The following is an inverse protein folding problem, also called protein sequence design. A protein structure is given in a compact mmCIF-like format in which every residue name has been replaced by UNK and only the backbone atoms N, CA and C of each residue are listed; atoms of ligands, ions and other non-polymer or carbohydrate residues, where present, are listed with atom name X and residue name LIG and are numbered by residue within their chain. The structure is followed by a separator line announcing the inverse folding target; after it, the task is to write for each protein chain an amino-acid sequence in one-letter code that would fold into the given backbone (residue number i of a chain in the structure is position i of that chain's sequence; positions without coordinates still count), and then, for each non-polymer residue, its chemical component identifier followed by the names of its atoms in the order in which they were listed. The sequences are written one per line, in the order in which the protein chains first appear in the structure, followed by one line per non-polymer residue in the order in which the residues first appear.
data_IF_490111507546
#
_entry.id   IF_490111507546
#
_cell.length_a   1.000
_cell.length_b   1.000
_cell.length_c   1.000
_cell.angle_alpha   90.00
_cell.angle_beta   90.00
_cell.angle_gamma   90.00
#
_symmetry.space_group_name_H-M   'P 1'
#
loop_
_entity.id
_entity.type
_entity.pdbx_description
1 polymer ?
#
# COMPACT_ATOMS: atom_id res chain seq x y z
N UNK A 1 -35.58 57.16 31.67
CA UNK A 1 -36.81 57.18 30.95
C UNK A 1 -36.72 56.16 29.54
N UNK A 2 -37.54 55.32 29.55
CA UNK A 2 -38.60 54.78 29.28
C UNK A 2 -38.28 54.92 27.70
N UNK A 3 -38.86 53.47 26.93
CA UNK A 3 -39.99 52.96 26.87
C UNK A 3 -39.35 51.57 26.02
N UNK A 4 -39.98 50.38 26.97
CA UNK A 4 -40.48 48.96 25.87
C UNK A 4 -41.05 49.67 24.63
N UNK A 5 -40.74 48.48 23.77
CA UNK A 5 -42.31 48.34 22.79
C UNK A 5 -41.57 47.01 22.25
N UNK A 6 -42.02 45.66 22.18
CA UNK A 6 -42.22 44.53 21.35
C UNK A 6 -44.11 44.78 20.58
N UNK A 7 -43.92 44.37 19.26
CA UNK A 7 -45.18 43.29 19.18
C UNK A 7 -45.11 42.15 18.46
N UNK A 8 -44.90 41.05 18.30
CA UNK A 8 -46.28 39.77 18.56
C UNK A 8 -46.65 39.48 16.77
N UNK A 9 -46.95 38.65 16.45
CA UNK A 9 -46.84 36.93 16.55
C UNK A 9 -47.29 36.29 15.27
N UNK A 10 -46.93 35.51 14.80
CA UNK A 10 -47.93 34.73 14.99
C UNK A 10 -46.91 33.99 12.76
N UNK A 11 -46.53 32.98 12.82
CA UNK A 11 -47.60 31.50 12.55
C UNK A 11 -46.12 30.23 12.69
N UNK A 12 -46.82 29.35 13.46
CA UNK A 12 -46.89 28.07 13.52
C UNK A 12 -47.16 27.45 12.18
N UNK A 13 -46.26 26.71 12.02
CA UNK A 13 -46.81 24.81 12.24
C UNK A 13 -46.03 24.20 11.48
N UNK A 14 -45.26 22.67 11.70
CA UNK A 14 -46.01 21.78 12.39
C UNK A 14 -44.91 21.01 12.48
N UNK A 15 -44.72 20.25 13.43
CA UNK A 15 -44.36 18.70 13.88
C UNK A 15 -45.03 18.19 13.12
N UNK A 16 -44.33 16.80 13.01
CA UNK A 16 -45.19 15.64 12.12
C UNK A 16 -44.76 14.45 12.58
N UNK A 17 -45.06 14.09 13.96
CA UNK A 17 -45.01 12.68 14.59
C UNK A 17 -46.30 12.00 13.86
N UNK A 18 -46.19 10.95 13.42
CA UNK A 18 -47.43 10.28 12.97
C UNK A 18 -47.15 8.84 12.88
N UNK A 19 -47.50 8.46 14.18
CA UNK A 19 -47.65 6.97 14.78
C UNK A 19 -48.65 6.29 14.15
N UNK A 20 -49.03 5.62 13.67
CA UNK A 20 -50.02 4.49 13.14
C UNK A 20 -49.56 3.22 12.99
N UNK A 21 -50.02 2.44 14.33
CA UNK A 21 -50.51 1.15 14.73
C UNK A 21 -51.08 0.47 13.63
N UNK A 22 -51.44 -0.72 13.08
CA UNK A 22 -52.09 -1.34 12.66
C UNK A 22 -51.53 -3.12 12.92
N UNK A 23 -52.17 -3.22 13.63
CA UNK A 23 -52.03 -5.09 14.46
C UNK A 23 -52.47 -5.59 13.17
N UNK A 24 -52.33 -6.91 12.66
CA UNK A 24 -52.31 -8.23 12.34
C UNK A 24 -51.41 -9.18 12.31
N UNK A 25 -51.92 -10.37 12.96
CA UNK A 25 -51.55 -11.58 13.43
C UNK A 25 -50.75 -12.18 12.31
N UNK A 26 -49.14 -13.10 13.02
CA UNK A 26 -49.19 -14.57 12.74
C UNK A 26 -49.69 -14.73 10.82
N UNK A 27 -47.90 -15.21 10.17
CA UNK A 27 -47.45 -16.27 9.85
C UNK A 27 -46.34 -15.95 9.60
N UNK A 28 -45.54 -17.16 9.99
CA UNK A 28 -44.45 -17.77 9.68
C UNK A 28 -43.84 -17.71 8.49
N UNK A 29 -42.00 -17.59 8.69
CA UNK A 29 -41.37 -17.38 7.72
C UNK A 29 -39.69 -16.88 7.50
N UNK A 30 -39.02 -17.35 7.72
CA UNK A 30 -37.23 -17.11 7.96
C UNK A 30 -37.36 -15.87 6.95
N UNK A 31 -36.58 -14.87 7.52
CA UNK A 31 -35.21 -14.03 6.87
C UNK A 31 -34.79 -13.53 7.71
N UNK A 32 -33.67 -13.51 7.93
CA UNK A 32 -32.36 -12.22 8.73
C UNK A 32 -32.52 -11.25 8.04
N UNK A 33 -32.69 -10.41 8.89
CA UNK A 33 -32.38 -8.87 8.52
C UNK A 33 -30.96 -8.33 7.93
N UNK A 34 -30.57 -8.39 7.28
CA UNK A 34 -29.15 -7.59 6.07
C UNK A 34 -28.94 -6.04 6.91
N UNK A 35 -28.06 -6.10 7.87
CA UNK A 35 -27.84 -4.72 8.37
C UNK A 35 -27.45 -4.04 7.42
N UNK A 36 -28.13 -3.21 7.24
CA UNK A 36 -28.12 -1.30 6.95
C UNK A 36 -26.01 -1.19 6.75
N UNK A 37 -25.63 -0.27 5.59
CA UNK A 37 -24.87 0.24 5.35
C UNK A 37 -25.18 1.63 5.96
N UNK A 38 -24.57 1.53 7.41
CA UNK A 38 -24.40 2.98 8.27
C UNK A 38 -22.98 3.81 7.74
N UNK A 39 -23.56 4.60 6.70
CA UNK A 39 -22.37 5.92 6.80
C UNK A 39 -21.88 6.33 7.61
N UNK A 40 -20.32 6.55 7.98
CA UNK A 40 -19.50 6.71 9.14
C UNK A 40 -19.56 8.44 8.79
N UNK A 41 -20.03 9.16 10.29
CA UNK A 41 -20.02 10.74 9.96
C UNK A 41 -17.96 10.61 10.58
N UNK A 42 -17.78 12.02 9.47
CA UNK A 42 -16.07 12.27 9.80
C UNK A 42 -16.46 13.24 11.26
N UNK A 43 -15.96 12.83 12.05
CA UNK A 43 -15.41 13.88 13.14
C UNK A 43 -16.08 12.92 14.56
N UNK A 44 -15.11 12.09 15.10
CA UNK A 44 -14.73 11.38 16.27
C UNK A 44 -13.18 11.05 17.05
N UNK A 45 -13.46 12.18 17.36
CA UNK A 45 -11.68 12.38 18.03
C UNK A 45 -11.42 11.05 19.12
N UNK A 46 -12.94 10.50 19.70
CA UNK A 46 -12.67 9.39 20.58
C UNK A 46 -12.10 8.28 19.43
N UNK A 47 -12.28 8.07 18.52
CA UNK A 47 -11.85 6.80 17.31
C UNK A 47 -10.77 6.78 17.36
N UNK A 48 -9.81 7.78 17.56
CA UNK A 48 -8.38 8.18 17.64
C UNK A 48 -7.99 7.44 18.78
N UNK A 49 -8.14 7.79 19.78
CA UNK A 49 -8.07 7.29 21.08
C UNK A 49 -8.10 5.68 21.28
N UNK A 50 -9.19 5.24 20.28
CA UNK A 50 -9.20 3.34 20.30
C UNK A 50 -8.18 3.74 19.40
N UNK A 51 -8.12 4.17 18.54
CA UNK A 51 -7.03 3.50 17.63
C UNK A 51 -5.86 3.32 18.17
N UNK A 52 -5.47 4.41 18.96
CA UNK A 52 -4.21 4.60 19.39
C UNK A 52 -3.83 3.49 21.25
N UNK A 53 -5.12 3.37 21.58
CA UNK A 53 -5.11 2.06 22.60
C UNK A 53 -4.67 1.05 22.00
N UNK A 54 -5.32 0.11 20.80
CA UNK A 54 -5.00 -0.76 20.05
C UNK A 54 -3.72 -0.93 19.47
N UNK A 55 -3.20 0.45 18.88
CA UNK A 55 -1.99 0.42 18.69
C UNK A 55 -0.81 0.02 19.42
N UNK A 56 -1.23 0.48 21.06
CA UNK A 56 -0.75 0.17 22.40
C UNK A 56 -0.82 -1.05 23.06
N UNK A 57 -2.08 -1.70 22.22
CA UNK A 57 -1.83 -3.00 23.39
C UNK A 57 -1.46 -3.78 21.46
N UNK A 58 -1.40 -3.80 20.69
CA UNK A 58 -0.29 -4.34 19.59
C UNK A 58 0.44 -4.13 19.56
N UNK A 59 1.37 -3.04 20.29
CA UNK A 59 2.12 -2.70 20.50
C UNK A 59 3.25 -3.47 21.68
N UNK A 60 1.78 -3.32 22.82
CA UNK A 60 2.91 -4.48 24.22
C UNK A 60 3.01 -5.57 23.55
N UNK A 61 2.02 -6.43 22.39
CA UNK A 61 2.24 -7.68 22.51
C UNK A 61 3.54 -7.99 21.44
N UNK A 62 4.00 -6.96 20.92
CA UNK A 62 5.13 -7.33 20.58
C UNK A 62 6.61 -7.14 20.94
N UNK A 63 6.51 -6.29 22.23
CA UNK A 63 7.82 -6.51 23.33
C UNK A 63 8.24 -7.70 24.41
N UNK A 64 7.22 -8.85 24.07
CA UNK A 64 7.58 -10.12 24.71
C UNK A 64 7.51 -11.29 23.78
N UNK A 65 8.21 -11.10 22.64
CA UNK A 65 8.43 -12.40 21.84
C UNK A 65 9.95 -13.19 22.36
N UNK A 66 9.36 -14.43 22.58
CA UNK A 66 11.14 -14.93 23.54
C UNK A 66 11.84 -14.98 22.32
N UNK A 67 13.09 -14.71 22.99
CA UNK A 67 14.58 -14.89 21.75
C UNK A 67 14.26 -15.87 20.90
N UNK A 68 13.58 -17.50 21.25
CA UNK A 68 13.90 -18.31 20.16
C UNK A 68 13.21 -18.07 18.94
N UNK A 69 12.28 -16.98 18.82
CA UNK A 69 11.42 -16.89 17.52
C UNK A 69 12.61 -15.95 16.77
N UNK A 70 13.41 -15.19 17.32
CA UNK A 70 14.66 -14.17 16.61
C UNK A 70 15.67 -15.18 16.05
N UNK A 71 15.83 -16.08 16.71
CA UNK A 71 16.99 -17.46 15.73
C UNK A 71 16.01 -17.94 14.54
N UNK A 72 15.02 -18.56 14.80
CA UNK A 72 13.75 -19.19 13.53
C UNK A 72 13.49 -18.01 12.34
N UNK A 73 13.85 -16.90 12.42
CA UNK A 73 13.64 -15.88 11.60
C UNK A 73 14.34 -15.64 10.86
N UNK A 74 15.83 -15.44 11.89
CA UNK A 74 17.20 -15.64 11.14
C UNK A 74 17.14 -16.62 10.31
N UNK A 75 16.87 -17.79 10.58
CA UNK A 75 17.32 -18.88 9.39
C UNK A 75 16.31 -19.25 8.47
N UNK A 76 15.13 -18.54 8.61
CA UNK A 76 13.42 -18.62 7.72
C UNK A 76 13.66 -17.99 6.05
N UNK A 77 14.98 -17.90 5.34
CA UNK A 77 14.80 -17.22 4.43
C UNK A 77 16.48 -16.34 3.81
N UNK A 78 17.47 -16.64 4.69
CA UNK A 78 19.38 -16.49 4.14
C UNK A 78 19.09 -18.03 3.27
N UNK A 79 19.20 -17.54 1.96
CA UNK A 79 19.87 -18.74 1.30
C UNK A 79 21.27 -18.44 1.38
N UNK A 80 22.18 -19.02 0.83
CA UNK A 80 23.87 -18.78 0.95
C UNK A 80 23.85 -17.46 0.31
N UNK A 81 25.08 -17.02 0.91
CA UNK A 81 25.32 -15.41 0.70
C UNK A 81 25.41 -15.42 -0.63
N UNK A 82 24.43 -14.81 -1.28
CA UNK A 82 24.76 -14.36 -2.77
C UNK A 82 25.00 -12.99 -3.03
N UNK A 83 26.60 -13.15 -3.30
CA UNK A 83 27.38 -11.63 -4.07
C UNK A 83 26.45 -11.55 -4.48
N UNK A 84 26.10 -12.05 -6.45
CA UNK A 84 25.76 -11.30 -7.50
C UNK A 84 24.17 -12.19 -7.97
N UNK A 85 24.35 -11.01 -8.60
CA UNK A 85 22.68 -11.23 -9.19
C UNK A 85 22.56 -12.43 -10.01
N UNK A 86 23.55 -13.27 -10.62
CA UNK A 86 23.73 -13.89 -11.73
C UNK A 86 22.91 -15.25 -10.29
N UNK A 87 23.88 -15.48 -9.55
CA UNK A 87 23.42 -16.71 -8.34
C UNK A 87 22.23 -16.78 -7.77
N UNK A 88 21.56 -15.20 -7.56
CA UNK A 88 20.22 -15.12 -7.10
C UNK A 88 19.30 -15.32 -8.27
N UNK A 89 19.18 -15.15 -9.58
CA UNK A 89 18.31 -15.97 -10.10
C UNK A 89 18.46 -17.50 -10.37
N UNK A 90 19.69 -17.96 -10.46
CA UNK A 90 19.77 -19.06 -10.10
C UNK A 90 19.14 -19.97 -8.97
N UNK A 91 19.89 -19.24 -7.88
CA UNK A 91 18.72 -19.68 -6.72
C UNK A 91 17.42 -19.67 -6.33
N UNK A 92 16.70 -19.19 -7.48
CA UNK A 92 15.66 -19.16 -7.39
C UNK A 92 14.59 -21.00 -7.65
N UNK A 93 13.43 -21.16 -7.05
CA UNK A 93 12.92 -22.01 -7.79
C UNK A 93 12.16 -21.81 -9.13
N UNK A 94 12.27 -23.14 -9.84
CA UNK A 94 11.87 -23.00 -11.01
C UNK A 94 10.56 -22.20 -11.43
N UNK A 95 9.91 -22.65 -10.48
CA UNK A 95 8.22 -22.44 -11.36
C UNK A 95 8.50 -20.45 -11.17
N UNK A 96 9.27 -19.99 -10.57
CA UNK A 96 9.34 -17.83 -9.85
C UNK A 96 10.72 -17.99 -10.65
N UNK A 97 11.49 -18.63 -11.75
CA UNK A 97 12.71 -18.44 -12.04
C UNK A 97 12.03 -17.50 -13.64
N UNK A 98 11.20 -18.26 -14.32
CA UNK A 98 10.67 -17.25 -15.67
C UNK A 98 10.19 -15.91 -15.41
N UNK A 99 9.45 -15.76 -14.20
CA UNK A 99 8.67 -14.77 -14.28
C UNK A 99 9.41 -13.78 -13.91
N UNK A 100 10.29 -13.89 -12.90
CA UNK A 100 11.85 -13.33 -12.33
C UNK A 100 12.60 -12.18 -13.33
N UNK A 101 12.82 -13.58 -14.11
CA UNK A 101 14.01 -12.98 -15.05
C UNK A 101 13.54 -12.45 -16.13
N UNK A 102 12.01 -12.01 -16.31
CA UNK A 102 11.94 -11.70 -17.32
C UNK A 102 11.09 -10.33 -17.12
N UNK A 103 10.93 -10.41 -15.61
CA UNK A 103 10.47 -8.83 -15.03
C UNK A 103 11.87 -8.06 -14.43
N UNK A 104 12.91 -8.75 -14.51
CA UNK A 104 14.26 -8.19 -14.52
C UNK A 104 14.90 -7.95 -15.71
N UNK A 105 14.72 -8.57 -16.62
CA UNK A 105 15.35 -7.88 -18.21
C UNK A 105 14.45 -6.52 -18.54
N UNK A 106 12.64 -6.80 -18.28
CA UNK A 106 11.92 -5.31 -18.30
C UNK A 106 12.75 -4.34 -17.68
N UNK A 107 12.80 -3.87 -16.41
CA UNK A 107 13.15 -3.42 -15.25
C UNK A 107 14.95 -3.04 -16.16
N UNK A 108 15.68 -3.85 -16.04
CA UNK A 108 16.91 -3.33 -16.36
C UNK A 108 17.18 -3.18 -17.88
N UNK A 109 16.03 -3.09 -18.87
CA UNK A 109 16.23 -2.19 -20.10
C UNK A 109 15.51 -1.01 -19.77
N UNK A 110 14.71 -0.29 -18.83
CA UNK A 110 14.23 0.61 -18.44
C UNK A 110 14.63 1.38 -17.70
N UNK A 111 15.90 1.19 -17.10
CA UNK A 111 16.33 1.66 -16.45
C UNK A 111 17.47 2.88 -16.61
N UNK A 112 17.12 4.08 -16.28
CA UNK A 112 17.99 5.00 -16.91
C UNK A 112 19.13 5.21 -16.41
N UNK A 113 20.39 6.06 -16.86
CA UNK A 113 21.71 5.79 -16.47
C UNK A 113 21.91 6.16 -15.34
N UNK A 114 22.83 5.47 -14.90
CA UNK A 114 23.37 6.47 -13.46
C UNK A 114 23.11 5.37 -12.02
N UNK A 115 22.21 4.61 -12.45
CA UNK A 115 21.83 3.36 -11.16
C UNK A 115 22.62 2.32 -11.21
N UNK A 116 23.13 1.92 -10.21
CA UNK A 116 23.74 1.13 -9.80
C UNK A 116 23.16 0.00 -9.46
N UNK A 117 22.98 -0.78 -10.24
CA UNK A 117 22.65 -2.77 -10.50
C UNK A 117 23.57 -3.25 -8.97
N UNK A 118 22.81 -3.75 -7.92
CA UNK A 118 23.42 -4.75 -7.03
C UNK A 118 22.56 -5.84 -6.07
N UNK A 119 23.27 -6.45 -5.30
CA UNK A 119 22.39 -7.34 -4.42
C UNK A 119 22.40 -6.52 -2.88
N UNK A 120 21.09 -5.58 -2.11
CA UNK A 120 21.06 -4.96 -0.96
C UNK A 120 19.86 -5.76 -0.59
N UNK A 121 20.10 -6.16 0.42
CA UNK A 121 19.18 -7.44 1.37
C UNK A 121 18.66 -8.09 1.14
N UNK A 122 19.35 -8.97 0.12
CA UNK A 122 18.83 -9.98 0.09
C UNK A 122 18.06 -10.38 -1.41
N UNK A 123 17.58 -8.86 -2.01
CA UNK A 123 17.11 -8.82 -3.34
C UNK A 123 17.90 -7.71 -4.52
N UNK A 124 17.43 -8.16 -5.73
CA UNK A 124 18.15 -7.47 -6.60
C UNK A 124 17.71 -6.17 -6.68
N UNK A 125 18.18 -4.77 -6.80
CA UNK A 125 17.85 -3.63 -6.52
C UNK A 125 19.51 -2.56 -6.97
N UNK A 126 18.58 -1.99 -7.41
CA UNK A 126 19.25 -0.67 -8.25
C UNK A 126 18.71 0.65 -7.46
N UNK A 127 20.31 1.38 -6.92
CA UNK A 127 20.35 2.22 -6.31
C UNK A 127 21.11 2.85 -6.74
N UNK A 128 21.26 4.65 -6.08
CA UNK A 128 22.06 5.81 -6.41
C UNK A 128 23.01 5.62 -5.12
N UNK A 129 24.45 5.65 -5.22
CA UNK A 129 25.28 5.84 -4.29
C UNK A 129 25.35 7.17 -4.09
N UNK A 130 25.22 7.80 -2.78
CA UNK A 130 24.71 8.92 -2.56
C UNK A 130 25.34 9.60 -0.91
N UNK A 131 26.27 10.44 -0.59
CA UNK A 131 27.15 10.66 0.74
C UNK A 131 27.50 9.70 1.35
N UNK A 132 27.85 8.29 0.76
CA UNK A 132 28.34 7.08 1.10
C UNK A 132 27.25 6.09 1.74
N UNK A 133 26.12 6.57 2.07
CA UNK A 133 24.53 5.79 1.46
C UNK A 133 23.89 5.13 0.59
N UNK A 134 23.76 4.14 0.14
CA UNK A 134 23.11 3.56 -0.96
C UNK A 134 21.58 3.78 -0.76
N UNK A 135 21.08 4.63 -1.93
CA UNK A 135 19.65 5.16 -1.73
C UNK A 135 18.74 4.13 -2.90
N UNK A 136 18.49 3.11 -2.27
CA UNK A 136 17.40 2.41 -3.14
C UNK A 136 16.16 3.33 -4.09
N UNK A 137 16.19 2.85 -5.02
CA UNK A 137 15.16 3.24 -5.47
C UNK A 137 14.30 2.07 -6.24
N UNK A 138 14.89 0.93 -6.99
CA UNK A 138 14.03 -0.21 -7.56
C UNK A 138 14.44 -1.44 -6.70
N UNK A 139 13.77 -2.11 -6.55
CA UNK A 139 14.18 -3.93 -6.24
C UNK A 139 13.16 -4.84 -6.90
N UNK A 140 13.81 -6.03 -7.08
CA UNK A 140 12.98 -7.27 -7.27
C UNK A 140 13.42 -8.31 -6.33
N UNK A 141 12.18 -8.53 -5.56
CA UNK A 141 12.12 -9.67 -4.46
C UNK A 141 11.58 -11.02 -4.67
N UNK A 142 11.68 -11.98 -4.34
CA UNK A 142 10.78 -13.59 -4.15
C UNK A 142 10.80 -13.57 -3.05
N UNK A 143 9.58 -13.46 -2.61
CA UNK A 143 8.85 -13.32 -0.89
C UNK A 143 8.13 -15.05 -0.80
N UNK A 144 8.34 -15.24 -0.06
CA UNK A 144 7.58 -17.34 0.12
C UNK A 144 6.23 -17.48 -0.47
N UNK A 145 5.82 -16.08 -0.57
CA UNK A 145 4.20 -16.44 -0.73
C UNK A 145 3.94 -15.40 -2.17
N UNK A 146 4.89 -14.91 -2.68
CA UNK A 146 4.50 -13.64 -3.91
C UNK A 146 5.69 -13.20 -4.10
N UNK A 147 5.84 -12.87 -5.09
CA UNK A 147 6.85 -12.11 -6.15
C UNK A 147 7.21 -10.10 -6.06
N UNK A 148 7.62 -9.60 -5.69
CA UNK A 148 7.44 -8.24 -5.59
C UNK A 148 8.43 -7.05 -6.31
N UNK A 149 7.83 -6.55 -6.93
CA UNK A 149 8.64 -5.32 -7.28
C UNK A 149 8.33 -3.89 -6.23
N UNK A 150 9.64 -3.61 -5.91
CA UNK A 150 9.30 -2.09 -4.98
C UNK A 150 10.18 -1.45 -5.81
N UNK A 151 9.01 -0.38 -5.95
CA UNK A 151 8.74 0.90 -6.61
C UNK A 151 9.16 2.34 -5.84
N UNK A 152 10.29 2.35 -5.71
CA UNK A 152 10.22 3.51 -4.58
C UNK A 152 9.72 5.07 -4.88
N UNK A 153 10.71 5.22 -6.33
CA UNK A 153 9.86 6.08 -7.29
C UNK A 153 8.72 6.48 -7.02
N UNK A 154 7.25 5.33 -7.12
CA UNK A 154 6.00 5.75 -6.97
C UNK A 154 5.54 5.99 -5.95
N UNK A 155 6.39 5.42 -4.50
CA UNK A 155 6.13 6.24 -3.32
C UNK A 155 6.91 7.47 -3.21
N UNK A 156 7.61 7.98 -3.73
CA UNK A 156 8.42 9.86 -3.98
C UNK A 156 7.56 10.20 -4.39
N UNK A 157 7.54 10.37 -5.43
CA UNK A 157 6.56 11.21 -6.47
C UNK A 157 5.32 10.42 -6.65
N UNK A 158 4.13 11.20 -6.06
CA UNK A 158 2.68 10.72 -6.38
C UNK A 158 2.62 11.05 -7.77
N UNK A 159 2.60 11.38 -9.15
CA UNK A 159 2.48 11.83 -10.38
C UNK A 159 2.97 10.39 -11.24
N UNK A 160 4.46 9.61 -10.26
CA UNK A 160 4.60 8.55 -11.01
C UNK A 160 3.49 7.16 -10.36
N UNK A 161 3.01 7.30 -9.15
CA UNK A 161 2.33 6.24 -8.90
C UNK A 161 0.14 6.72 -9.31
N UNK A 162 0.25 8.17 -9.73
CA UNK A 162 -0.75 8.16 -11.23
C UNK A 162 -0.94 7.34 -12.71
N UNK A 163 0.42 7.99 -12.55
CA UNK A 163 0.43 7.08 -14.05
C UNK A 163 0.72 5.77 -14.00
N UNK A 164 1.36 4.92 -12.75
CA UNK A 164 1.17 3.39 -12.75
C UNK A 164 -0.37 3.33 -12.90
N UNK A 165 -1.22 3.64 -11.85
CA UNK A 165 -2.44 3.37 -11.32
C UNK A 165 -3.66 3.35 -12.64
N UNK A 166 -3.32 4.73 -13.37
CA UNK A 166 -3.92 5.32 -14.66
C UNK A 166 -3.73 3.94 -15.90
N UNK A 167 -2.35 3.62 -15.80
CA UNK A 167 -1.83 2.44 -17.06
C UNK A 167 -2.73 1.39 -16.48
N UNK A 168 -2.62 0.98 -15.49
CA UNK A 168 -3.30 -0.19 -15.00
C UNK A 168 -5.08 -0.23 -14.98
N UNK A 169 -5.65 0.61 -14.89
CA UNK A 169 -7.18 0.66 -14.89
C UNK A 169 -7.32 0.93 -16.68
N UNK A 170 -6.33 1.95 -17.42
CA UNK A 170 -6.78 1.56 -19.09
C UNK A 170 -6.37 0.08 -19.70
N UNK A 171 -5.85 -0.63 -18.96
CA UNK A 171 -5.65 -1.98 -19.37
C UNK A 171 -6.53 -3.25 -18.74
N UNK A 172 -7.91 -2.90 -17.95
CA UNK A 172 -8.77 -3.44 -17.03
C UNK A 172 -7.39 -4.57 -16.20
N UNK A 173 -6.58 -4.31 -16.11
CA UNK A 173 -5.59 -4.79 -15.09
C UNK A 173 -5.54 -4.67 -13.33
N UNK A 174 -6.16 -5.63 -12.66
CA UNK A 174 -5.65 -5.20 -11.34
C UNK A 174 -4.52 -4.70 -10.45
N UNK A 175 -4.10 -3.67 -10.01
CA UNK A 175 -3.17 -2.58 -9.15
C UNK A 175 -3.06 -3.72 -7.96
N UNK A 176 -2.46 -4.91 -7.68
CA UNK A 176 -2.27 -5.46 -6.15
C UNK A 176 -1.15 -4.80 -5.54
N UNK A 177 -0.57 -3.20 -5.08
CA UNK A 177 -0.17 -2.44 -4.44
C UNK A 177 -0.06 -2.16 -3.24
N UNK A 178 0.69 -2.50 -2.11
CA UNK A 178 1.31 -1.72 -1.05
C UNK A 178 1.58 0.00 -1.49
N UNK A 179 2.31 0.21 -0.19
CA UNK A 179 2.98 1.79 -0.30
C UNK A 179 3.95 1.90 -1.51
N UNK A 180 4.88 1.01 -1.63
CA UNK A 180 5.93 0.74 -2.66
C UNK A 180 5.77 -0.83 -3.56
N UNK A 181 5.48 -1.50 -2.99
CA UNK A 181 5.50 -2.56 -3.43
C UNK A 181 3.86 -3.27 -3.78
N UNK A 182 4.55 -3.27 -5.24
CA UNK A 182 3.94 -3.95 -6.18
C UNK A 182 3.70 -5.31 -6.37
N UNK A 183 2.87 -6.38 -5.83
CA UNK A 183 2.99 -7.58 -5.79
C UNK A 183 2.38 -8.66 -6.97
N UNK A 184 3.14 -10.07 -6.97
CA UNK A 184 2.45 -10.72 -8.20
C UNK A 184 3.00 -12.05 -8.19
N UNK A 185 2.34 -12.77 -8.15
CA UNK A 185 2.27 -14.57 -8.32
C UNK A 185 2.36 -14.96 -9.29
N UNK A 186 2.09 -14.62 -10.67
CA UNK A 186 2.55 -14.80 -11.91
C UNK A 186 2.80 -13.47 -12.78
N UNK A 187 2.99 -14.02 -14.21
CA UNK A 187 3.61 -12.62 -14.96
C UNK A 187 2.31 -11.83 -15.65
N UNK A 188 1.25 -12.19 -15.89
CA UNK A 188 0.37 -11.64 -16.36
C UNK A 188 -0.20 -10.49 -15.39
N UNK A 189 -0.38 -10.76 -14.08
CA UNK A 189 -0.34 -9.88 -13.18
C UNK A 189 -0.22 -8.83 -13.38
N UNK A 190 1.34 -8.45 -13.92
CA UNK A 190 2.00 -7.48 -14.00
C UNK A 190 1.73 -6.57 -15.83
N UNK A 191 1.70 -5.34 -15.46
CA UNK A 191 1.93 -5.01 -16.98
C UNK A 191 3.14 -4.29 -16.81
N UNK A 192 4.21 -5.22 -17.55
CA UNK A 192 5.33 -5.01 -17.71
C UNK A 192 5.66 -3.33 -18.40
N UNK A 193 5.29 -3.17 -19.13
CA UNK A 193 5.06 -1.67 -19.89
C UNK A 193 4.81 -0.65 -18.85
N UNK A 194 3.87 -0.62 -18.32
CA UNK A 194 3.21 0.14 -16.96
C UNK A 194 4.67 0.58 -15.94
N UNK A 195 5.02 -0.80 -15.21
CA UNK A 195 6.10 -0.72 -14.46
C UNK A 195 7.30 -0.15 -15.55
N UNK A 196 7.78 -0.82 -16.78
CA UNK A 196 8.82 -0.18 -17.01
C UNK A 196 8.79 1.63 -17.18
N UNK A 197 7.71 2.07 -18.27
CA UNK A 197 7.85 3.45 -18.02
C UNK A 197 7.32 4.59 -16.47
N UNK A 198 7.24 3.83 -15.47
CA UNK A 198 6.83 4.34 -14.13
C UNK A 198 8.78 4.26 -14.07
N UNK A 199 9.46 3.47 -14.47
CA UNK A 199 10.68 3.13 -13.77
C UNK A 199 11.96 4.19 -14.62
N UNK A 200 11.02 4.38 -16.04
CA UNK A 200 12.49 5.00 -16.26
C UNK A 200 12.18 6.90 -16.53
N UNK A 201 11.05 7.07 -15.59
CA UNK A 201 10.05 8.52 -15.90
C UNK A 201 11.25 9.60 -14.65
N UNK A 202 11.81 8.49 -13.82
CA UNK A 202 12.95 9.40 -12.47
C UNK A 202 14.16 9.18 -12.95
N UNK A 203 15.44 10.26 -13.36
CA UNK A 203 17.07 9.79 -13.62
C UNK A 203 16.69 9.87 -11.86
N UNK A 204 18.39 9.38 -11.66
CA UNK A 204 18.94 9.69 -10.49
C UNK A 204 19.03 10.81 -9.82
N UNK A 205 19.04 11.93 -10.15
CA UNK A 205 19.27 13.46 -10.03
C UNK A 205 17.76 13.58 -9.59
N UNK A 206 16.97 13.67 -10.28
CA UNK A 206 15.08 14.05 -9.94
C UNK A 206 15.00 12.83 -8.87
N UNK A 207 15.60 11.77 -8.61
CA UNK A 207 15.06 10.90 -7.55
C UNK A 207 15.41 11.15 -6.29
N UNK A 208 16.63 12.01 -6.19
CA UNK A 208 17.68 12.15 -4.96
C UNK A 208 16.94 14.05 -4.83
N UNK A 209 16.51 14.50 -5.74
CA UNK A 209 15.82 15.59 -5.41
C UNK A 209 14.33 15.46 -4.93
N UNK A 210 13.72 14.43 -4.90
CA UNK A 210 12.71 14.42 -4.67
C UNK A 210 12.89 13.95 -3.00
N UNK A 211 13.23 13.16 -3.26
CA UNK A 211 13.55 12.79 -1.74
C UNK A 211 14.02 13.54 -0.86
N UNK A 212 14.99 14.32 -1.19
CA UNK A 212 15.54 15.66 -0.44
C UNK A 212 14.53 16.37 0.23
N UNK A 213 13.51 16.87 -0.41
CA UNK A 213 12.15 17.37 -0.49
C UNK A 213 11.25 16.70 0.71
N UNK A 214 11.16 15.70 0.78
CA UNK A 214 10.24 14.83 2.07
C UNK A 214 11.16 14.75 3.54
N UNK A 215 12.29 14.53 3.20
CA UNK A 215 13.55 14.84 4.39
C UNK A 215 13.68 16.41 4.76
N UNK A 216 12.94 17.47 4.16
CA UNK A 216 13.15 18.98 4.57
C UNK A 216 12.07 19.20 5.24
#
# INVERSE_FOLDING_TARGET
MNVTTTPTSRALSRCGTWCSARTALTLRGSRRPRRRCKQRPCSDWRAWWRWAAWWAVRAHRRRHRPAANQRRLEHRGRGPDMTTVKQYLEALAEDRKAPVKKVYAALKKAMPKGYVEGLEYGMISWSVPHEGKSVQYVALASQKSHMAVYLVGAYTDPRVLQQLTDAYKKRGKKLDMGKSCLRFKKLEDVDLEAVSAAVASLSPDAFLALRARHEA
#
